data_IF_585984772732
#
_entry.id   IF_585984772732
#
_cell.length_a   1.000
_cell.length_b   1.000
_cell.length_c   1.000
_cell.angle_alpha   90.00
_cell.angle_beta   90.00
_cell.angle_gamma   90.00
#
_symmetry.space_group_name_H-M   'P 1'
#
loop_
_entity.id
_entity.type
_entity.pdbx_description
1 polymer ?
#
# COMPACT_ATOMS: atom_id res chain seq x y z
N UNK A 1 1.00 -6.70 -17.01
CA UNK A 1 1.37 -7.33 -16.36
C UNK A 1 1.57 -6.98 -14.56
N UNK A 2 0.78 -7.12 -13.81
CA UNK A 2 1.15 -6.50 -12.33
C UNK A 2 2.64 -6.67 -11.63
N UNK A 3 3.33 -5.41 -11.81
CA UNK A 3 4.71 -6.11 -10.51
C UNK A 3 4.80 -5.92 -9.80
N UNK A 4 5.36 -7.64 -9.13
CA UNK A 4 5.35 -8.04 -7.55
C UNK A 4 6.64 -7.21 -7.09
N UNK A 5 6.50 -6.82 -5.94
CA UNK A 5 7.50 -6.45 -5.65
C UNK A 5 8.15 -7.05 -4.34
N UNK A 6 9.36 -7.73 -4.88
CA UNK A 6 9.64 -8.64 -3.68
C UNK A 6 10.80 -7.80 -2.65
N UNK A 7 10.27 -7.66 -1.51
CA UNK A 7 11.35 -7.25 -0.13
C UNK A 7 11.70 -7.67 0.84
N UNK A 8 12.94 -7.52 1.38
CA UNK A 8 13.36 -8.37 2.33
C UNK A 8 12.64 -7.54 3.67
N UNK A 9 12.34 -8.31 4.43
CA UNK A 9 11.41 -7.84 5.99
C UNK A 9 12.70 -6.49 6.69
N UNK A 10 13.87 -6.52 6.82
CA UNK A 10 14.63 -5.23 6.85
C UNK A 10 14.57 -3.96 6.35
N UNK A 11 14.32 -4.41 5.01
CA UNK A 11 14.69 -3.18 3.99
C UNK A 11 13.36 -2.27 3.78
N UNK A 12 12.17 -2.98 4.12
CA UNK A 12 11.17 -2.61 4.21
C UNK A 12 10.76 -2.05 5.65
N UNK A 13 10.83 -2.45 6.56
CA UNK A 13 11.72 -1.79 7.84
C UNK A 13 11.93 -0.76 7.72
N UNK A 14 13.73 -0.54 7.40
CA UNK A 14 14.28 0.64 7.29
C UNK A 14 14.07 1.60 6.34
N UNK A 15 13.41 1.45 5.21
CA UNK A 15 12.78 2.46 4.59
C UNK A 15 11.53 3.07 5.48
N UNK A 16 10.47 1.97 5.76
CA UNK A 16 9.32 2.52 6.63
C UNK A 16 9.70 3.48 7.98
N UNK A 17 10.63 3.20 8.80
CA UNK A 17 11.92 4.00 9.85
C UNK A 17 12.28 5.24 9.19
N UNK A 18 13.05 5.38 7.79
CA UNK A 18 12.83 6.45 7.25
C UNK A 18 11.87 7.66 7.07
N UNK A 19 10.75 6.94 6.32
CA UNK A 19 10.05 8.11 6.16
C UNK A 19 9.11 8.28 7.53
N UNK A 20 9.57 7.92 8.78
CA UNK A 20 8.73 8.61 10.02
C UNK A 20 7.80 7.77 10.40
N UNK A 21 7.76 6.43 10.12
CA UNK A 21 6.59 5.72 10.49
C UNK A 21 7.43 4.99 12.04
N UNK A 22 5.86 5.24 13.05
CA UNK A 22 6.40 4.21 14.75
C UNK A 22 6.75 2.80 14.36
N UNK A 23 7.32 2.49 15.17
CA UNK A 23 7.72 0.61 15.13
C UNK A 23 6.26 0.12 15.25
N UNK A 24 5.06 0.29 16.02
CA UNK A 24 4.24 -0.41 16.03
C UNK A 24 3.38 -0.46 14.22
N UNK A 25 3.29 0.94 13.90
CA UNK A 25 3.36 0.71 12.45
C UNK A 25 3.70 -0.51 11.96
N UNK A 26 5.27 -0.55 11.67
CA UNK A 26 6.21 -0.93 11.16
C UNK A 26 6.32 -2.55 11.31
N UNK A 27 5.54 -2.66 12.48
CA UNK A 27 5.33 -4.44 12.83
C UNK A 27 4.40 -4.43 12.41
N UNK A 28 2.97 -3.93 12.31
CA UNK A 28 1.68 -4.26 11.64
C UNK A 28 2.12 -4.70 10.34
N UNK A 29 2.58 -3.79 9.48
CA UNK A 29 2.80 -3.63 8.26
C UNK A 29 3.77 -5.28 8.20
N UNK A 30 5.03 -5.66 8.78
CA UNK A 30 5.88 -6.70 8.84
C UNK A 30 4.66 -7.62 8.74
N UNK A 31 4.07 -7.90 9.60
CA UNK A 31 3.03 -9.22 9.97
C UNK A 31 2.54 -9.11 8.44
N UNK A 32 1.68 -7.72 8.08
CA UNK A 32 0.99 -8.36 6.98
C UNK A 32 1.74 -8.97 5.43
N UNK A 33 2.90 -8.15 5.66
CA UNK A 33 4.06 -8.89 5.01
C UNK A 33 4.32 -10.40 4.64
N UNK A 34 4.55 -10.70 5.84
CA UNK A 34 4.68 -12.61 5.98
C UNK A 34 3.83 -12.96 5.85
N UNK A 35 2.25 -12.77 6.15
CA UNK A 35 0.98 -13.28 5.77
C UNK A 35 0.62 -13.62 4.37
N UNK A 36 1.16 -12.56 3.59
CA UNK A 36 1.30 -12.47 1.95
C UNK A 36 2.35 -13.11 1.35
N UNK A 37 3.61 -13.91 1.92
CA UNK A 37 4.53 -14.51 1.36
C UNK A 37 5.00 -13.61 0.70
N UNK A 38 5.63 -12.82 1.75
CA UNK A 38 6.45 -11.73 1.08
C UNK A 38 5.99 -11.29 -0.16
N UNK A 39 5.43 -11.38 -0.94
CA UNK A 39 4.53 -11.01 -2.36
C UNK A 39 3.52 -10.16 -1.76
N UNK A 40 3.94 -8.61 -2.43
CA UNK A 40 2.80 -7.84 -2.16
C UNK A 40 2.66 -7.07 -3.65
N UNK A 41 1.58 -6.61 -4.06
CA UNK A 41 0.89 -6.03 -5.32
C UNK A 41 1.64 -4.93 -4.91
N UNK A 42 2.36 -3.92 -6.05
CA UNK A 42 2.62 -3.04 -5.69
C UNK A 42 1.62 -1.90 -5.44
N UNK A 43 0.10 -1.91 -6.04
CA UNK A 43 -0.84 -1.47 -6.25
C UNK A 43 -1.56 -1.56 -4.54
N UNK A 44 -1.64 -2.94 -4.26
CA UNK A 44 -1.66 -2.65 -2.34
C UNK A 44 -0.70 -2.53 -1.57
N UNK A 45 1.01 -2.65 -1.92
CA UNK A 45 1.46 -1.76 -0.88
C UNK A 45 1.28 -0.05 -0.84
N UNK A 46 1.06 0.51 -2.37
CA UNK A 46 0.91 2.05 -2.21
C UNK A 46 -0.49 2.16 -1.09
N UNK A 47 -1.03 1.17 -1.14
CA UNK A 47 -2.70 1.87 -0.88
C UNK A 47 -2.34 1.25 0.95
N UNK A 48 -1.45 0.41 1.02
CA UNK A 48 -0.56 0.24 2.67
C UNK A 48 0.08 1.57 3.39
N UNK A 49 0.91 1.95 2.62
CA UNK A 49 1.87 3.18 2.52
C UNK A 49 1.01 4.01 2.80
N UNK A 50 -0.02 4.36 2.17
CA UNK A 50 -0.97 5.87 2.07
C UNK A 50 -2.04 5.83 3.46
N UNK A 51 -2.23 4.52 3.71
CA UNK A 51 -3.44 4.38 4.92
C UNK A 51 -2.24 4.51 6.01
N UNK A 52 -1.21 4.31 6.22
CA UNK A 52 -0.26 4.37 7.30
C UNK A 52 -0.01 6.21 7.77
N UNK A 53 -0.28 6.68 6.55
CA UNK A 53 0.12 8.07 6.51
C UNK A 53 1.43 8.79 5.83
N UNK A 54 1.72 8.09 4.94
CA UNK A 54 3.01 8.34 3.96
C UNK A 54 2.25 9.66 2.61
N UNK A 55 2.64 10.41 2.73
CA UNK A 55 1.95 11.46 1.35
C UNK A 55 2.67 10.27 -0.12
N UNK A 56 1.74 10.77 -0.94
CA UNK A 56 1.96 10.44 -2.71
C UNK A 56 3.62 10.94 -3.38
N UNK A 57 3.99 11.95 -2.87
CA UNK A 57 5.51 12.35 -2.66
C UNK A 57 6.27 11.59 -2.26
N UNK A 58 6.24 10.99 -0.90
CA UNK A 58 7.60 9.77 -0.28
C UNK A 58 7.28 8.71 -0.79
N UNK A 59 5.74 8.44 -1.04
CA UNK A 59 5.57 7.14 -2.03
C UNK A 59 6.24 7.04 -3.66
N UNK A 60 6.09 8.22 -3.92
CA UNK A 60 6.71 8.57 -5.68
C UNK A 60 8.60 8.22 -5.85
N UNK A 61 9.02 9.48 -4.51
CA UNK A 61 10.46 8.82 -4.54
C UNK A 61 11.09 7.01 -3.90
N UNK A 62 9.86 6.91 -3.24
CA UNK A 62 10.67 5.32 -2.69
C UNK A 62 10.34 4.66 -3.88
N UNK A 63 9.23 4.58 -4.57
CA UNK A 63 8.78 3.99 -6.08
C UNK A 63 10.07 4.24 -7.30
N UNK A 64 10.76 5.44 -7.31
CA UNK A 64 11.69 5.95 -7.85
C UNK A 64 13.14 4.89 -7.66
N UNK A 65 13.70 5.26 -6.29
CA UNK A 65 14.28 4.66 -5.91
C UNK A 65 14.54 3.10 -5.83
N UNK A 66 13.47 2.51 -6.29
CA UNK A 66 13.27 0.84 -6.24
C UNK A 66 13.64 0.48 -8.07
N UNK A 67 13.70 1.58 -8.48
CA UNK A 67 13.75 1.52 -10.08
C UNK A 67 12.60 1.48 -11.06
N UNK A 68 11.37 2.47 -10.25
CA UNK A 68 10.22 2.34 -11.46
C UNK A 68 10.25 3.58 -11.92
N UNK A 69 9.88 3.87 -13.41
CA UNK A 69 9.87 4.78 -13.88
C UNK A 69 8.76 5.31 -13.81
N UNK A 70 8.42 6.92 -13.80
CA UNK A 70 7.63 7.64 -13.79
C UNK A 70 6.08 7.29 -14.45
N UNK A 71 5.88 6.66 -15.60
CA UNK A 71 5.06 6.10 -16.44
C UNK A 71 4.29 5.18 -15.82
N UNK A 72 5.05 4.62 -15.26
CA UNK A 72 4.65 3.19 -14.61
C UNK A 72 4.43 3.70 -12.90
N UNK A 73 4.68 4.68 -12.26
CA UNK A 73 3.87 4.97 -11.33
C UNK A 73 2.92 5.93 -11.69
N UNK A 74 2.71 6.60 -12.58
CA UNK A 74 1.50 6.95 -12.74
C UNK A 74 0.25 5.70 -13.17
N UNK A 75 0.40 5.27 -13.57
CA UNK A 75 -0.31 3.15 -13.62
C UNK A 75 -0.52 3.11 -12.27
N UNK A 76 0.53 2.89 -11.93
CA UNK A 76 0.30 2.60 -9.86
C UNK A 76 -1.08 3.05 -9.12
N UNK A 77 -0.63 4.73 -9.41
CA UNK A 77 -1.42 5.45 -8.90
C UNK A 77 -2.98 5.34 -9.15
N UNK A 78 -3.29 5.39 -10.78
CA UNK A 78 -4.55 5.01 -11.37
C UNK A 78 -5.03 4.07 -11.13
N UNK A 79 -4.65 2.67 -10.70
CA UNK A 79 -4.61 1.62 -10.61
C UNK A 79 -5.26 1.73 -8.92
N UNK A 80 -4.32 2.06 -7.89
CA UNK A 80 -4.58 2.40 -6.25
C UNK A 80 -5.74 3.16 -6.38
N UNK A 81 -6.17 4.89 -7.18
CA UNK A 81 -7.57 5.14 -6.98
C UNK A 81 -8.79 4.40 -7.24
N UNK A 82 -8.73 3.61 -8.40
CA UNK A 82 -9.48 2.62 -8.95
C UNK A 82 -9.87 1.87 -7.51
N UNK A 83 -8.50 1.07 -7.41
CA UNK A 83 -9.09 -0.16 -6.44
C UNK A 83 -9.65 0.71 -4.69
N UNK A 84 -9.26 1.85 -4.41
CA UNK A 84 -10.00 2.41 -3.54
C UNK A 84 -11.32 2.94 -3.91
N UNK A 85 -12.03 3.25 -4.65
CA UNK A 85 -12.68 3.53 -5.13
C UNK A 85 -13.91 2.59 -5.35
N UNK A 86 -13.66 1.14 -5.70
CA UNK A 86 -14.06 0.36 -5.85
C UNK A 86 -14.10 -0.48 -4.59
N UNK A 87 -13.03 -0.58 -3.53
CA UNK A 87 -13.16 -0.54 -1.94
C UNK A 87 -14.37 0.13 -0.84
N UNK A 88 -14.33 1.68 -1.79
CA UNK A 88 -15.32 2.06 -0.81
C UNK A 88 -16.57 2.13 -1.44
N UNK A 89 -17.05 1.55 -2.66
CA UNK A 89 -18.21 1.08 -3.52
C UNK A 89 -18.81 0.18 -2.41
N UNK A 90 -17.49 -0.98 -2.22
CA UNK A 90 -17.86 -2.57 -1.62
C UNK A 90 -18.58 -2.08 -0.29
N UNK A 91 -18.58 -0.82 0.23
CA UNK A 91 -18.79 -0.70 2.00
C UNK A 91 -19.90 -0.08 1.90
N UNK A 92 -20.66 0.16 0.54
CA UNK A 92 -22.26 1.06 1.04
C UNK A 92 -23.27 -0.21 1.08
N UNK A 93 -22.87 -1.45 1.47
CA UNK A 93 -23.98 -2.55 1.81
C UNK A 93 -24.06 -2.52 3.07
N UNK A 94 -24.16 -1.58 3.80
CA UNK A 94 -24.68 -1.29 4.91
C UNK A 94 -25.81 -2.32 5.52
N UNK A 95 -25.18 -3.61 6.26
CA UNK A 95 -26.33 -4.31 7.16
C UNK A 95 -27.46 -3.17 7.14
N UNK A 96 -28.29 -2.28 7.32
CA UNK A 96 -29.08 -1.79 7.86
C UNK A 96 -30.78 -2.64 7.56
N UNK A 97 -31.34 -4.01 8.11
CA UNK A 97 -32.62 -3.87 8.19
C UNK A 97 -33.54 -3.06 9.34
N UNK A 98 -34.13 -2.28 8.85
CA UNK A 98 -35.06 -1.59 9.77
C UNK A 98 -36.54 -2.28 10.10
N UNK A 99 -36.08 -2.69 11.35
CA UNK A 99 -37.30 -3.28 11.87
C UNK A 99 -38.44 -2.42 12.25
N UNK A 100 -39.36 -2.76 11.67
CA UNK A 100 -40.86 -2.07 11.86
C UNK A 100 -41.73 -3.12 11.79
#
# INVERSE_FOLDING_TARGET
MVKSIVFLKEELRRKMRQYGLSEEKIEDVSRTFEKNNHHIDTISFVILLERFGLDRRSITEFLKDVGIDDITIINIFGKVDLKKTEMSGSREISNIILEE
#
